data_IF_958246613750
#
_entry.id   IF_958246613750
#
_cell.length_a   1.000
_cell.length_b   1.000
_cell.length_c   1.000
_cell.angle_alpha   90.00
_cell.angle_beta   90.00
_cell.angle_gamma   90.00
#
_symmetry.space_group_name_H-M   'P 1'
#
loop_
_entity.id
_entity.type
_entity.pdbx_description
1 polymer ?
#
# COMPACT_ATOMS: atom_id res chain seq x y z
N UNK A 1 -15.94 -12.08 -6.04
CA UNK A 1 -15.13 -11.52 -4.73
C UNK A 1 -14.56 -10.26 -5.57
N UNK A 2 -14.46 -9.73 -6.43
CA UNK A 2 -13.81 -8.66 -6.83
C UNK A 2 -15.19 -7.49 -7.26
N UNK A 3 -16.22 -8.00 -7.81
CA UNK A 3 -17.53 -6.95 -8.02
C UNK A 3 -17.90 -6.43 -6.95
N UNK A 4 -18.36 -7.52 -5.70
CA UNK A 4 -18.49 -7.13 -4.11
C UNK A 4 -17.53 -6.39 -3.57
N UNK A 5 -16.04 -6.01 -3.59
CA UNK A 5 -15.16 -5.15 -3.24
C UNK A 5 -15.29 -4.16 -4.04
N UNK A 6 -15.43 -3.83 -5.45
CA UNK A 6 -15.89 -2.40 -5.99
C UNK A 6 -16.94 -1.77 -5.96
N UNK A 7 -18.12 -2.62 -5.64
CA UNK A 7 -19.14 -1.77 -4.69
C UNK A 7 -19.50 -1.28 -3.97
N UNK A 8 -18.33 -2.44 -2.81
CA UNK A 8 -18.51 -1.86 -1.62
C UNK A 8 -17.36 -0.20 -1.49
N UNK A 9 -16.57 -0.41 -2.08
CA UNK A 9 -15.60 0.71 -2.25
C UNK A 9 -16.64 1.83 -3.07
N UNK A 10 -17.00 1.46 -4.10
CA UNK A 10 -17.98 2.82 -5.15
C UNK A 10 -18.91 2.89 -4.00
N UNK A 11 -19.89 2.52 -3.13
CA UNK A 11 -21.04 2.83 -2.33
C UNK A 11 -19.97 3.66 -1.21
N UNK A 12 -19.23 3.56 -0.99
CA UNK A 12 -18.34 4.58 0.43
C UNK A 12 -17.50 6.01 -0.04
N UNK A 13 -17.25 5.64 -1.89
CA UNK A 13 -17.23 7.35 -2.27
C UNK A 13 -18.65 8.23 -2.71
N UNK A 14 -19.34 7.22 -3.31
CA UNK A 14 -20.49 7.90 -4.40
C UNK A 14 -21.83 8.39 -2.96
N UNK A 15 -21.85 7.83 -2.05
CA UNK A 15 -22.80 7.82 -1.26
C UNK A 15 -22.46 8.10 -0.22
N UNK A 16 -21.26 7.87 0.54
CA UNK A 16 -20.59 8.65 1.98
C UNK A 16 -19.51 9.75 1.65
N UNK A 17 -19.08 9.90 0.33
CA UNK A 17 -18.32 11.21 -0.24
C UNK A 17 -16.97 10.81 0.92
N UNK A 18 -16.59 9.57 0.79
CA UNK A 18 -14.74 9.40 0.98
C UNK A 18 -14.01 9.57 0.35
N UNK A 19 -12.76 10.05 0.56
CA UNK A 19 -11.86 11.11 -0.39
C UNK A 19 -10.65 9.89 -0.15
N UNK A 20 -11.02 8.60 0.31
CA UNK A 20 -10.22 8.06 -0.11
C UNK A 20 -10.26 6.52 1.02
N UNK A 21 -9.08 5.51 1.31
CA UNK A 21 -9.09 4.15 1.56
C UNK A 21 -7.68 4.32 2.34
N UNK A 22 -7.68 3.72 3.16
CA UNK A 22 -6.33 2.61 3.68
C UNK A 22 -6.98 1.45 4.23
N UNK A 23 -6.21 0.56 3.06
CA UNK A 23 -6.19 -0.62 3.04
C UNK A 23 -5.36 -1.56 4.27
N UNK A 24 -6.12 -2.54 5.02
CA UNK A 24 -5.46 -3.46 5.76
C UNK A 24 -5.14 -4.67 5.20
N UNK A 25 -4.22 -5.09 5.42
CA UNK A 25 -2.88 -6.48 5.26
C UNK A 25 -3.25 -6.34 3.19
N UNK A 26 -3.13 -5.28 2.82
CA UNK A 26 -3.38 -5.17 1.98
C UNK A 26 -2.67 -6.01 0.65
N UNK A 27 -1.87 -6.60 1.11
CA UNK A 27 -1.26 -7.97 -0.21
C UNK A 27 -1.87 -8.97 -0.25
N UNK A 28 -3.58 -9.13 0.46
CA UNK A 28 -4.20 -10.21 0.01
C UNK A 28 -5.16 -9.92 -1.37
N UNK A 29 -5.20 -8.40 -1.56
CA UNK A 29 -5.68 -7.90 -2.63
C UNK A 29 -5.41 -8.45 -3.53
N UNK A 30 -4.10 -8.27 -3.71
CA UNK A 30 -3.04 -9.11 -4.98
C UNK A 30 -3.22 -10.92 -4.93
N UNK A 31 -3.43 -11.39 -4.63
CA UNK A 31 -2.98 -12.94 -4.40
C UNK A 31 -3.91 -13.51 -5.68
N UNK A 32 -3.22 -14.24 -6.36
CA UNK A 32 -3.79 -15.15 -7.54
C UNK A 32 -2.72 -16.24 -7.72
N UNK A 33 -2.47 -17.53 -7.01
CA UNK A 33 -2.57 -17.70 -5.49
C UNK A 33 -1.47 -16.43 -4.71
N UNK A 34 0.01 -16.26 -5.77
CA UNK A 34 1.00 -15.63 -5.12
C UNK A 34 0.17 -14.14 -5.17
N UNK A 35 1.41 -13.08 -4.91
CA UNK A 35 0.80 -11.72 -5.47
C UNK A 35 1.21 -10.86 -6.45
N UNK A 36 0.38 -10.45 -7.28
CA UNK A 36 0.53 -10.08 -8.57
C UNK A 36 -0.14 -8.66 -8.66
N UNK A 37 0.84 -7.52 -9.22
CA UNK A 37 0.27 -6.27 -9.36
C UNK A 37 -0.57 -6.04 -10.37
N UNK A 38 -0.86 -7.04 -11.13
CA UNK A 38 -2.08 -6.75 -12.26
C UNK A 38 -3.31 -7.51 -12.01
N UNK A 39 -3.18 -8.33 -10.46
CA UNK A 39 -4.30 -8.74 -10.12
C UNK A 39 -5.58 -8.06 -10.07
N UNK A 40 -6.65 -8.98 -10.46
CA UNK A 40 -8.27 -8.82 -10.83
C UNK A 40 -8.35 -7.36 -10.06
N UNK A 41 -8.26 -7.62 -8.96
CA UNK A 41 -8.76 -6.58 -7.88
C UNK A 41 -8.41 -5.35 -8.47
N UNK A 42 -7.17 -4.87 -8.23
CA UNK A 42 -6.20 -4.20 -9.05
C UNK A 42 -6.33 -3.41 -9.97
N UNK A 43 -6.39 -4.03 -10.86
CA UNK A 43 -7.08 -3.96 -12.18
C UNK A 43 -8.60 -3.20 -12.33
N UNK A 44 -9.58 -3.98 -11.64
CA UNK A 44 -10.67 -3.44 -11.32
C UNK A 44 -10.93 -2.02 -11.07
N UNK A 45 -10.05 -1.53 -9.88
CA UNK A 45 -10.07 -0.52 -9.07
C UNK A 45 -9.53 0.70 -9.69
N UNK A 46 -8.37 0.30 -10.58
CA UNK A 46 -7.65 1.61 -11.91
C UNK A 46 -8.36 1.62 -12.83
N UNK A 47 -9.06 0.89 -13.22
CA UNK A 47 -9.92 0.68 -13.95
C UNK A 47 -11.50 1.66 -13.72
N UNK A 48 -12.07 1.47 -12.46
CA UNK A 48 -12.95 2.00 -12.11
C UNK A 48 -12.61 3.89 -12.37
N UNK A 49 -13.93 4.11 -13.16
CA UNK A 49 -13.42 6.11 -13.11
C UNK A 49 -13.48 6.71 -12.03
N UNK A 50 -14.31 5.79 -10.96
CA UNK A 50 -14.85 6.91 -9.28
C UNK A 50 -13.56 6.23 -8.45
N UNK A 51 -13.45 5.18 -8.74
CA UNK A 51 -11.73 4.51 -7.70
C UNK A 51 -11.02 5.05 -8.23
N UNK A 52 -10.08 5.28 -9.35
CA UNK A 52 -8.92 6.07 -9.82
C UNK A 52 -8.98 7.25 -9.11
N UNK A 53 -9.56 8.02 -9.04
CA UNK A 53 -9.92 9.17 -8.39
C UNK A 53 -9.45 9.88 -7.01
N UNK A 54 -9.92 8.52 -6.35
CA UNK A 54 -9.52 8.58 -4.59
C UNK A 54 -8.38 8.14 -4.15
N UNK A 55 -7.90 8.52 -2.36
CA UNK A 55 -6.44 8.10 -2.58
C UNK A 55 -6.82 6.70 -1.54
N UNK A 56 -5.55 5.98 -2.49
CA UNK A 56 -5.51 4.63 -2.13
C UNK A 56 -3.96 4.51 -1.83
N UNK A 57 -4.25 3.85 -0.28
CA UNK A 57 -3.13 3.62 0.50
C UNK A 57 -2.68 2.03 1.19
N UNK A 58 -2.01 1.76 0.61
CA UNK A 58 -1.86 0.06 1.40
C UNK A 58 -1.12 0.12 2.61
N UNK A 59 -1.43 -0.91 3.10
CA UNK A 59 -0.53 -1.72 4.65
C UNK A 59 0.16 -2.70 3.47
N UNK A 60 1.84 -2.57 2.90
CA UNK A 60 1.60 -3.47 1.73
C UNK A 60 2.60 -4.83 2.32
N UNK A 61 1.55 -5.30 3.51
CA UNK A 61 2.23 -6.81 3.48
C UNK A 61 0.93 -7.14 4.57
N UNK A 62 1.17 -8.94 3.98
CA UNK A 62 0.20 -10.09 4.78
C UNK A 62 1.24 -11.25 5.85
N UNK A 63 0.51 -11.93 6.20
CA UNK A 63 1.28 -12.63 7.61
C UNK A 63 1.49 -14.30 6.61
N UNK A 64 1.01 -14.17 5.85
CA UNK A 64 1.38 -15.41 4.50
C UNK A 64 2.66 -15.52 3.73
N UNK A 65 2.59 -16.55 2.73
CA UNK A 65 4.18 -16.72 2.31
C UNK A 65 3.82 -15.94 1.22
N UNK A 66 5.14 -15.27 0.74
CA UNK A 66 5.14 -14.06 -0.16
C UNK A 66 4.68 -12.96 0.08
N UNK A 67 4.25 -12.77 1.54
CA UNK A 67 2.95 -11.41 2.02
C UNK A 67 3.24 -10.16 1.93
N UNK A 68 4.96 -9.73 1.96
CA UNK A 68 5.96 -8.37 2.36
C UNK A 68 6.13 -8.11 0.45
N UNK A 69 5.44 -6.74 0.64
CA UNK A 69 5.43 -6.23 -1.02
C UNK A 69 5.11 -4.72 -0.57
N UNK A 70 6.10 -4.09 -0.04
CA UNK A 70 6.77 -3.08 0.02
C UNK A 70 7.14 -2.82 -1.32
N UNK A 71 7.42 -1.72 -2.16
CA UNK A 71 6.89 -1.26 -2.72
C UNK A 71 6.53 -2.11 -4.36
N UNK A 72 6.00 -2.91 -3.60
CA UNK A 72 5.15 -3.73 -5.37
C UNK A 72 3.63 -3.31 -5.22
N UNK A 73 3.33 -2.16 -4.41
CA UNK A 73 1.77 -1.94 -5.49
C UNK A 73 1.77 -1.36 -6.64
N UNK A 74 1.01 -1.33 -7.18
CA UNK A 74 0.42 -0.79 -8.58
C UNK A 74 0.35 0.60 -7.70
N UNK A 75 0.59 1.67 -8.92
CA UNK A 75 0.57 3.07 -9.41
C UNK A 75 -1.46 2.75 -9.41
N UNK A 76 -2.19 3.94 -8.54
CA UNK A 76 -1.97 5.05 -7.71
C UNK A 76 -1.44 4.91 -6.39
N UNK A 77 -1.33 3.35 -5.72
CA UNK A 77 -1.67 3.28 -4.35
C UNK A 77 0.02 4.27 -3.96
N UNK A 78 -0.52 4.99 -2.40
CA UNK A 78 0.76 4.92 -1.67
C UNK A 78 0.72 3.40 -1.16
N UNK A 79 2.29 3.75 0.24
CA UNK A 79 2.21 2.68 0.86
C UNK A 79 2.68 3.11 2.29
N UNK A 80 2.40 2.53 3.32
CA UNK A 80 2.67 2.63 4.48
C UNK A 80 4.19 2.21 4.78
N UNK A 81 5.09 2.76 4.98
CA UNK A 81 6.64 2.29 5.10
C UNK A 81 7.10 2.45 6.56
N UNK A 82 7.08 0.51 6.98
CA UNK A 82 7.64 -0.28 7.79
C UNK A 82 9.13 0.31 7.90
N UNK A 83 9.66 0.43 6.85
CA UNK A 83 10.83 0.55 7.03
C UNK A 83 11.47 2.06 7.52
N UNK A 84 10.85 3.24 7.25
CA UNK A 84 10.96 4.52 8.04
C UNK A 84 10.78 4.75 9.25
N UNK A 85 9.76 3.83 10.17
CA UNK A 85 8.68 3.51 11.09
C UNK A 85 10.03 3.24 11.94
N UNK A 86 10.50 1.94 11.41
CA UNK A 86 11.79 0.99 12.30
C UNK A 86 12.85 1.85 12.20
N UNK A 87 13.70 2.59 10.71
CA UNK A 87 14.50 3.25 10.90
C UNK A 87 15.00 4.52 11.82
N UNK A 88 13.70 5.23 12.13
CA UNK A 88 13.07 6.54 12.36
C UNK A 88 13.81 6.02 14.12
N UNK A 89 12.72 5.23 14.42
CA UNK A 89 13.25 4.80 15.75
C UNK A 89 14.74 4.75 16.31
N UNK A 90 15.04 3.65 15.92
CA UNK A 90 16.73 2.99 15.66
C UNK A 90 17.24 4.08 15.36
N UNK A 91 17.11 5.03 14.85
CA UNK A 91 18.14 6.31 14.77
C UNK A 91 18.06 6.73 16.51
N UNK A 92 16.94 7.28 16.51
CA UNK A 92 16.63 8.21 17.45
C UNK A 92 17.02 7.40 18.86
N UNK A 93 16.31 6.48 19.09
CA UNK A 93 16.00 6.17 20.44
C UNK A 93 17.21 4.64 20.52
N UNK A 94 17.63 4.11 19.46
CA UNK A 94 18.77 3.16 19.94
C UNK A 94 20.00 3.51 19.16
N UNK A 95 19.94 4.70 18.73
CA UNK A 95 21.23 5.26 18.13
C UNK A 95 22.40 4.13 17.81
N UNK A 96 21.70 3.15 17.10
CA UNK A 96 22.59 2.17 16.12
C UNK A 96 21.84 2.07 14.62
N UNK A 97 21.88 3.14 13.95
CA UNK A 97 21.39 3.15 12.41
C UNK A 97 22.30 3.72 11.63
N UNK A 98 22.70 3.30 10.35
CA UNK A 98 23.33 3.93 9.62
C UNK A 98 23.48 5.42 9.49
N UNK A 99 24.26 6.39 9.31
CA UNK A 99 23.97 7.69 8.91
C UNK A 99 22.97 7.89 7.70
N UNK A 100 23.63 6.81 6.47
CA UNK A 100 23.25 7.34 5.73
C UNK A 100 21.85 5.79 5.26
N UNK A 101 21.47 5.38 5.88
CA UNK A 101 20.44 4.37 5.59
C UNK A 101 19.35 5.76 6.38
N UNK A 102 19.69 6.69 7.28
CA UNK A 102 18.20 7.41 8.06
C UNK A 102 18.09 8.68 6.71
N UNK A 103 19.37 8.74 5.92
CA UNK A 103 19.51 10.06 5.28
C UNK A 103 18.63 9.42 3.74
N UNK A 104 19.06 8.30 3.51
CA UNK A 104 17.52 7.28 2.43
C UNK A 104 16.47 7.72 2.89
N UNK A 105 15.95 7.19 4.50
CA UNK A 105 14.43 7.18 4.76
C UNK A 105 14.01 8.64 4.70
N UNK A 106 14.96 9.58 5.21
CA UNK A 106 14.46 11.19 4.93
C UNK A 106 14.42 11.43 3.53
N UNK A 107 14.96 11.06 2.50
CA UNK A 107 14.40 11.45 1.31
C UNK A 107 13.97 10.66 0.60
N UNK A 108 12.91 10.06 1.15
CA UNK A 108 11.36 9.75 0.69
C UNK A 108 11.73 8.35 0.42
N UNK A 109 12.60 7.77 1.10
CA UNK A 109 12.69 6.13 0.25
C UNK A 109 13.12 5.80 -0.70
N UNK A 110 13.79 6.57 -1.92
CA UNK A 110 13.80 6.21 -3.18
C UNK A 110 14.22 5.35 -3.40
N UNK A 111 15.11 4.48 -2.78
CA UNK A 111 15.57 2.50 -2.93
C UNK A 111 14.14 1.77 -3.41
N UNK A 112 13.57 2.44 -2.69
CA UNK A 112 11.95 1.68 -2.28
C UNK A 112 11.40 2.33 -3.74
N UNK A 113 10.47 3.38 -3.43
CA UNK A 113 9.47 4.19 -5.10
C UNK A 113 10.38 4.89 -5.69
#
# INVERSE_FOLDING_TARGET
MVEFACECLRYWVETCHVDGFRFDLASVMGRTPAFRQDAPLFTAINNCPVLSSVKLIAEPWDIGEGGYQVGNFPPPFAEWNDHFRDAARRFWLQRNLPLGEFAGRFAGSSDVF
#
